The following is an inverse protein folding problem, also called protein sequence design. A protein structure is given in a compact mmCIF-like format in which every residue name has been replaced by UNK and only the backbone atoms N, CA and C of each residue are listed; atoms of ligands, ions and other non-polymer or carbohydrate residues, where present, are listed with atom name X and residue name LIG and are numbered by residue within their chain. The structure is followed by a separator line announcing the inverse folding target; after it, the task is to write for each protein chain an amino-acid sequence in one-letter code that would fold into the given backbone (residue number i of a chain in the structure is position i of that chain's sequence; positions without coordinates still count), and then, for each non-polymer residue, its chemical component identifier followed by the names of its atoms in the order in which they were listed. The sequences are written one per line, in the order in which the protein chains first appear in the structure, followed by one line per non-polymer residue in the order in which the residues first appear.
data_IF_320452344103
#
_entry.id   IF_320452344103
#
_cell.length_a   1.000
_cell.length_b   1.000
_cell.length_c   1.000
_cell.angle_alpha   90.00
_cell.angle_beta   90.00
_cell.angle_gamma   90.00
#
_symmetry.space_group_name_H-M   'P 1'
#
loop_
_entity.id
_entity.type
_entity.pdbx_description
1 polymer ?
#
# COMPACT_ATOMS: atom_id res chain seq x y z
N UNK A 1 2.03 -18.82 1.13
CA UNK A 1 0.33 -18.67 1.26
C UNK A 1 -0.26 -17.45 0.79
N UNK A 2 -0.79 -17.99 -1.26
CA UNK A 2 -0.98 -16.98 -1.60
C UNK A 2 -2.30 -17.10 -1.94
N UNK A 3 -3.30 -17.76 -1.36
CA UNK A 3 -4.47 -18.06 -1.32
C UNK A 3 -5.31 -16.97 -0.83
N UNK A 4 -5.19 -15.95 -0.21
CA UNK A 4 -5.83 -14.77 0.55
C UNK A 4 -5.06 -13.27 0.15
N UNK A 5 -6.04 -12.53 -0.02
CA UNK A 5 -5.77 -11.43 -0.09
C UNK A 5 -5.75 -10.51 0.39
N UNK A 6 -5.14 -9.47 1.13
CA UNK A 6 -4.87 -8.74 1.88
C UNK A 6 -5.76 -7.40 1.21
N UNK A 7 -6.62 -6.83 2.18
CA UNK A 7 -7.48 -5.50 1.69
C UNK A 7 -7.73 -4.57 2.74
N UNK A 8 -7.32 -2.87 2.56
CA UNK A 8 -7.68 -2.42 3.78
C UNK A 8 -8.82 -1.22 3.63
N UNK A 9 -9.97 -1.60 4.42
CA UNK A 9 -11.19 -1.19 4.36
C UNK A 9 -11.02 0.34 5.25
N UNK A 10 -11.27 1.24 4.72
CA UNK A 10 -10.72 2.50 5.67
C UNK A 10 -11.73 3.26 5.93
N UNK A 11 -12.24 3.65 7.54
CA UNK A 11 -13.12 4.50 7.44
C UNK A 11 -12.89 6.10 7.70
N UNK A 12 -13.08 7.19 7.46
CA UNK A 12 -12.45 8.47 7.46
C UNK A 12 -13.18 10.15 8.05
N UNK A 13 -13.39 10.79 8.04
CA UNK A 13 -14.15 11.76 8.98
C UNK A 13 -13.02 13.49 9.14
N UNK A 14 -13.67 14.26 9.10
CA UNK A 14 -13.03 15.55 9.40
C UNK A 14 -13.27 15.82 10.72
N UNK A 15 -13.65 14.90 11.45
CA UNK A 15 -12.97 15.37 12.80
C UNK A 15 -12.94 13.52 13.67
N UNK A 16 -12.00 13.47 14.72
CA UNK A 16 -11.45 12.05 14.97
C UNK A 16 -12.96 11.38 15.57
N UNK A 17 -13.75 12.19 16.08
CA UNK A 17 -15.20 11.29 16.22
C UNK A 17 -16.17 10.79 15.27
N UNK A 18 -16.06 11.73 14.47
CA UNK A 18 -16.92 11.19 13.32
C UNK A 18 -15.42 9.69 12.60
N UNK A 19 -15.00 9.89 12.47
CA UNK A 19 -13.72 8.81 12.02
C UNK A 19 -14.29 7.65 12.66
N UNK A 20 -14.41 7.90 14.18
CA UNK A 20 -14.72 6.55 15.45
C UNK A 20 -16.12 6.12 15.18
N UNK A 21 -16.64 6.80 14.67
CA UNK A 21 -18.14 6.47 14.83
C UNK A 21 -18.30 5.91 13.67
N UNK A 22 -17.66 6.11 12.14
CA UNK A 22 -17.58 5.35 11.07
C UNK A 22 -16.91 4.16 10.62
N UNK A 23 -15.68 3.98 11.59
CA UNK A 23 -14.93 2.63 12.13
C UNK A 23 -15.75 1.99 13.17
N UNK A 24 -16.92 2.36 14.33
CA UNK A 24 -17.22 1.71 14.66
C UNK A 24 -18.51 1.02 14.17
N UNK A 25 -19.32 1.33 13.21
CA UNK A 25 -19.97 1.00 12.48
C UNK A 25 -19.35 -0.04 11.16
N UNK A 26 -18.17 0.37 10.96
CA UNK A 26 -17.69 -0.78 9.79
C UNK A 26 -17.17 -1.67 10.60
N UNK A 27 -16.63 -1.68 11.87
CA UNK A 27 -16.32 -2.85 12.57
C UNK A 27 -17.51 -4.14 12.88
N UNK A 28 -18.69 -3.18 12.78
CA UNK A 28 -19.80 -4.54 13.25
C UNK A 28 -20.36 -4.98 11.77
N UNK A 29 -20.21 -3.96 10.39
CA UNK A 29 -20.58 -4.84 9.21
C UNK A 29 -19.38 -5.73 8.83
N UNK A 30 -18.21 -5.51 9.31
CA UNK A 30 -16.94 -6.96 9.01
C UNK A 30 -17.25 -8.26 10.11
N UNK A 31 -17.61 -7.51 11.38
CA UNK A 31 -17.93 -8.91 12.15
C UNK A 31 -19.13 -10.14 11.74
N UNK A 32 -19.90 -9.47 11.44
CA UNK A 32 -21.15 -9.63 10.95
C UNK A 32 -21.09 -10.31 9.16
N UNK A 33 -20.21 -10.02 8.66
CA UNK A 33 -19.59 -10.51 7.12
C UNK A 33 -18.66 -11.93 7.72
N UNK A 34 -18.08 -11.55 8.62
CA UNK A 34 -16.88 -13.02 9.41
C UNK A 34 -17.80 -13.99 9.83
N UNK A 35 -18.92 -13.54 10.57
CA UNK A 35 -19.72 -14.60 10.45
C UNK A 35 -20.12 -15.32 9.19
N UNK A 36 -20.60 -15.07 8.63
CA UNK A 36 -21.50 -15.31 7.29
C UNK A 36 -20.54 -15.87 6.45
N UNK A 37 -19.23 -16.24 6.60
CA UNK A 37 -18.38 -16.60 5.85
C UNK A 37 -17.71 -15.76 4.70
N UNK A 38 -18.28 -14.57 4.57
CA UNK A 38 -18.00 -13.64 3.62
C UNK A 38 -16.32 -13.14 3.95
N UNK A 39 -15.52 -12.76 4.92
CA UNK A 39 -14.10 -13.26 5.06
C UNK A 39 -13.81 -13.90 5.33
N UNK A 40 -12.02 -14.00 5.67
CA UNK A 40 -11.81 -15.09 6.68
C UNK A 40 -11.50 -14.69 8.02
N UNK A 41 -10.58 -13.20 7.92
CA UNK A 41 -10.45 -12.75 9.15
C UNK A 41 -10.40 -11.00 8.61
N UNK A 42 -9.96 -10.44 9.56
CA UNK A 42 -10.03 -9.15 10.48
C UNK A 42 -9.53 -8.58 11.11
N UNK A 43 -8.86 -7.53 10.80
CA UNK A 43 -8.24 -6.41 12.16
C UNK A 43 -8.59 -5.33 12.64
N UNK A 44 -9.13 -4.85 13.64
CA UNK A 44 -10.03 -3.44 13.49
C UNK A 44 -9.76 -2.87 15.16
N UNK A 45 -9.38 -1.69 14.92
CA UNK A 45 -9.51 -0.70 16.59
C UNK A 45 -10.67 -0.75 17.07
N UNK A 46 -12.05 -1.36 15.78
CA UNK A 46 -13.51 -0.33 16.30
C UNK A 46 -14.07 -1.57 17.20
N UNK A 47 -13.57 -2.35 18.30
CA UNK A 47 -13.67 -2.86 19.72
C UNK A 47 -13.57 -2.26 20.78
N UNK A 48 -12.25 -1.48 20.68
CA UNK A 48 -11.87 -1.25 21.78
C UNK A 48 -11.05 0.39 21.65
N UNK A 49 -10.98 1.03 20.42
CA UNK A 49 -10.94 2.64 20.14
C UNK A 49 -12.27 2.85 19.99
N UNK A 50 -13.44 3.36 20.64
CA UNK A 50 -14.51 3.56 20.49
C UNK A 50 -14.61 4.75 20.88
N UNK A 51 -16.07 5.72 19.39
CA UNK A 51 -16.65 6.97 19.53
C UNK A 51 -17.14 7.41 21.11
N UNK A 52 -17.10 8.33 21.12
CA UNK A 52 -17.39 8.85 23.07
C UNK A 52 -19.03 8.52 23.22
N UNK A 53 -20.26 8.20 22.54
CA UNK A 53 -21.34 8.07 22.89
C UNK A 53 -21.39 6.58 23.11
N UNK A 54 -20.63 5.99 22.29
CA UNK A 54 -20.49 4.35 22.88
C UNK A 54 -19.65 3.94 24.64
N UNK A 55 -18.57 5.14 24.53
CA UNK A 55 -17.94 4.98 25.85
C UNK A 55 -18.95 5.15 26.75
N UNK A 56 -19.98 6.29 26.94
CA UNK A 56 -20.30 7.07 27.58
C UNK A 56 -21.51 6.29 27.85
N UNK A 57 -22.34 5.28 26.72
CA UNK A 57 -23.53 3.83 27.36
C UNK A 57 -22.42 2.85 28.33
N UNK A 58 -21.40 2.75 27.60
CA UNK A 58 -19.96 1.71 28.15
C UNK A 58 -20.16 2.01 30.30
N UNK A 59 -19.90 3.12 30.21
CA UNK A 59 -19.15 3.77 31.14
C UNK A 59 -20.72 3.70 32.46
N UNK A 60 -21.76 4.21 31.74
CA UNK A 60 -23.27 4.34 32.14
C UNK A 60 -23.34 2.93 32.90
N UNK A 61 -22.99 2.14 32.14
CA UNK A 61 -23.37 0.45 32.39
C UNK A 61 -22.98 -0.11 33.29
N UNK A 62 -21.55 0.45 33.51
CA UNK A 62 -20.10 0.11 34.43
C UNK A 62 -20.74 0.64 35.92
N UNK A 63 -21.18 1.55 35.66
CA UNK A 63 -21.48 2.95 37.09
C UNK A 63 -22.90 2.09 37.54
N UNK A 64 -23.82 1.68 36.56
CA UNK A 64 -24.91 1.06 37.16
C UNK A 64 -24.65 0.25 37.82
N UNK A 65 -23.77 -0.81 37.22
CA UNK A 65 -23.45 -2.32 37.66
C UNK A 65 -22.34 -2.24 39.19
N UNK A 66 -21.34 -1.25 39.18
CA UNK A 66 -20.82 -0.89 40.18
C UNK A 66 -21.54 0.23 41.05
N UNK A 67 -22.87 0.08 41.42
CA UNK A 67 -22.90 0.87 42.23
C UNK A 67 -22.71 1.07 44.02
N UNK A 68 -23.03 1.94 44.72
CA UNK A 68 -21.99 2.01 46.17
C UNK A 68 -22.25 0.68 47.05
N UNK A 69 -23.93 -0.03 46.51
CA UNK A 69 -24.20 -0.49 47.55
C UNK A 69 -23.83 -1.80 47.14
N UNK A 70 -23.17 -2.40 46.24
CA UNK A 70 -22.68 -3.33 45.77
C UNK A 70 -21.13 -3.78 45.74
N UNK A 71 -20.56 -2.28 45.44
CA UNK A 71 -19.52 -2.36 46.26
C UNK A 71 -19.08 -2.59 47.76
N UNK A 72 -19.93 -2.20 48.65
CA UNK A 72 -20.20 -1.93 49.77
C UNK A 72 -20.10 -3.32 50.57
N UNK A 73 -20.94 -4.27 49.58
CA UNK A 73 -21.25 -5.80 49.82
C UNK A 73 -20.04 -6.94 49.68
N UNK A 74 -19.50 -6.16 48.39
CA UNK A 74 -18.04 -7.15 47.85
C UNK A 74 -17.34 -6.62 48.88
N UNK A 75 -16.72 -5.56 49.15
CA UNK A 75 -15.75 -4.84 50.40
C UNK A 75 -15.86 -5.82 51.64
N UNK A 76 -17.36 -6.28 51.93
CA UNK A 76 -17.50 -6.87 53.42
C UNK A 76 -16.96 -8.06 53.52
N UNK A 77 -17.65 -8.62 52.07
CA UNK A 77 -17.68 -10.22 51.79
C UNK A 77 -16.04 -10.41 51.57
N UNK A 78 -15.45 -10.12 50.86
CA UNK A 78 -14.11 -9.47 50.77
C UNK A 78 -12.83 -9.66 52.24
N UNK A 79 -13.35 -8.60 53.27
CA UNK A 79 -12.78 -8.82 54.31
C UNK A 79 -13.43 -9.62 55.07
N UNK A 80 -14.45 -10.58 54.97
CA UNK A 80 -14.30 -11.49 55.82
C UNK A 80 -14.00 -12.90 55.30
N UNK A 81 -13.77 -13.58 53.96
CA UNK A 81 -12.99 -14.28 53.58
C UNK A 81 -11.91 -14.59 53.64
N UNK A 82 -11.28 -12.75 53.26
CA UNK A 82 -9.67 -12.75 53.60
C UNK A 82 -9.08 -12.87 54.93
N UNK A 83 -10.03 -12.88 55.82
CA UNK A 83 -9.60 -13.40 57.37
C UNK A 83 -9.63 -14.79 57.32
N UNK A 84 -10.15 -15.49 57.16
CA UNK A 84 -10.83 -17.63 56.85
C UNK A 84 -9.19 -17.50 56.50
N UNK A 85 -8.54 -16.92 55.44
CA UNK A 85 -7.83 -17.53 54.61
C UNK A 85 -6.41 -16.71 54.48
N UNK A 86 -5.93 -15.71 55.55
CA UNK A 86 -5.13 -15.30 55.96
C UNK A 86 -4.36 -14.17 55.17
N UNK A 87 -5.62 -13.66 53.96
CA UNK A 87 -4.92 -12.55 53.45
C UNK A 87 -4.90 -11.30 54.70
N UNK A 88 -4.34 -9.94 53.98
CA UNK A 88 -4.50 -8.94 54.45
C UNK A 88 -5.87 -8.47 53.21
N UNK A 89 -6.85 -7.55 53.94
CA UNK A 89 -7.57 -7.35 53.01
C UNK A 89 -7.75 -6.03 52.70
N UNK A 90 -6.32 -5.13 53.26
CA UNK A 90 -5.45 -4.26 52.50
C UNK A 90 -4.77 -4.21 51.14
N UNK A 91 -4.41 -5.62 50.70
CA UNK A 91 -4.28 -6.38 49.45
C UNK A 91 -4.87 -5.42 48.64
N UNK A 92 -6.49 -5.71 48.78
CA UNK A 92 -7.63 -5.60 47.84
C UNK A 92 -8.03 -4.01 47.29
N UNK A 93 -7.52 -2.99 48.52
CA UNK A 93 -7.32 -1.84 48.20
C UNK A 93 -7.44 -0.65 47.22
N UNK A 94 -6.26 -0.60 46.21
CA UNK A 94 -6.30 -0.74 44.74
C UNK A 94 -7.46 -1.02 43.66
N UNK A 95 -7.67 -2.08 43.29
CA UNK A 95 -9.14 -2.40 43.44
C UNK A 95 -10.19 -1.46 43.67
N UNK A 96 -10.49 -1.55 44.84
CA UNK A 96 -11.62 -0.65 45.24
C UNK A 96 -11.66 0.48 44.74
N UNK A 97 -10.54 1.17 45.08
CA UNK A 97 -10.03 2.48 44.07
C UNK A 97 -10.18 2.31 43.29
N UNK A 98 -9.77 1.32 42.27
CA UNK A 98 -10.26 1.78 40.53
C UNK A 98 -11.99 1.86 40.96
N UNK A 99 -12.29 1.01 41.03
CA UNK A 99 -14.47 0.79 41.46
C UNK A 99 -14.89 2.13 41.75
N UNK A 100 -14.29 2.53 42.82
CA UNK A 100 -14.80 3.94 43.08
C UNK A 100 -14.60 4.87 42.29
N UNK A 101 -13.51 4.82 41.40
CA UNK A 101 -13.03 6.23 40.11
C UNK A 101 -14.37 6.18 39.61
N UNK A 102 -14.20 7.04 39.00
CA UNK A 102 -15.01 7.75 37.80
C UNK A 102 -14.33 7.59 36.79
N UNK A 103 -14.22 6.82 35.73
CA UNK A 103 -13.36 6.70 34.55
C UNK A 103 -14.22 7.81 33.68
N UNK A 104 -13.07 8.33 32.87
CA UNK A 104 -13.76 9.27 31.89
C UNK A 104 -13.58 9.34 30.10
N UNK A 105 -14.36 9.39 29.56
CA UNK A 105 -14.20 9.58 27.99
C UNK A 105 -12.80 9.59 27.50
N UNK A 106 -12.23 8.90 26.64
CA UNK A 106 -11.07 9.21 25.99
C UNK A 106 -11.87 10.09 25.25
N UNK A 107 -10.67 11.03 24.89
CA UNK A 107 -11.87 12.16 24.01
C UNK A 107 -10.29 12.37 22.44
N UNK A 108 -8.98 12.33 23.20
CA UNK A 108 -7.80 12.91 22.08
C UNK A 108 -7.50 12.12 21.87
N UNK A 109 -6.95 11.59 20.37
CA UNK A 109 -5.36 10.50 19.99
C UNK A 109 -4.61 10.52 21.14
N UNK A 110 -3.82 11.52 21.83
CA UNK A 110 -2.88 11.64 22.76
C UNK A 110 -2.93 10.91 23.92
N UNK A 111 -4.16 10.70 24.26
CA UNK A 111 -4.82 10.10 25.24
C UNK A 111 -5.01 8.35 25.00
N UNK A 112 -5.20 8.62 23.95
CA UNK A 112 -5.41 7.07 23.19
C UNK A 112 -3.84 6.35 22.93
N UNK A 113 -3.34 7.31 22.78
CA UNK A 113 -1.63 7.06 23.00
C UNK A 113 -0.67 6.50 23.80
N UNK A 114 -1.26 7.03 25.20
CA UNK A 114 -0.60 7.20 26.12
C UNK A 114 -0.96 5.61 26.42
N UNK A 115 -2.17 5.09 26.15
CA UNK A 115 -2.28 3.37 26.38
C UNK A 115 -0.93 2.21 25.93
N UNK A 116 -0.16 3.16 25.41
CA UNK A 116 1.00 2.51 24.52
C UNK A 116 1.19 0.48 24.87
N UNK A 117 0.12 -0.19 25.11
CA UNK A 117 -0.72 -1.39 24.71
C UNK A 117 -0.94 -1.65 23.22
N UNK A 118 -1.14 -0.73 22.66
CA UNK A 118 -1.91 -0.72 21.44
C UNK A 118 -1.22 0.20 20.47
N UNK A 119 -0.30 -0.58 18.63
CA UNK A 119 -0.24 0.89 18.06
C UNK A 119 -0.87 1.85 17.33
N UNK A 120 -1.84 2.11 18.00
CA UNK A 120 -2.48 2.95 17.77
C UNK A 120 -2.13 3.74 16.22
N UNK A 121 -0.82 4.52 16.13
CA UNK A 121 -0.17 5.09 15.24
C UNK A 121 -0.24 4.82 13.68
N UNK A 122 -0.26 3.09 14.00
CA UNK A 122 -0.22 2.42 12.86
C UNK A 122 -1.67 2.31 12.08
N UNK A 123 -2.85 2.58 13.29
CA UNK A 123 -4.24 2.35 12.39
C UNK A 123 -4.79 3.54 12.06
N UNK A 124 -4.49 4.50 12.83
CA UNK A 124 -4.86 5.72 12.87
C UNK A 124 -3.97 6.84 12.41
N UNK A 125 -4.69 7.81 10.89
CA UNK A 125 -3.91 8.76 10.32
C UNK A 125 -4.19 9.79 10.54
N UNK A 126 -3.99 11.05 10.94
CA UNK A 126 -4.76 12.33 10.48
C UNK A 126 -3.50 12.96 9.53
N UNK A 127 -4.07 13.76 8.69
CA UNK A 127 -3.38 14.62 8.05
C UNK A 127 -4.10 16.44 8.06
N UNK A 128 -4.08 17.30 8.27
CA UNK A 128 -4.90 18.15 7.69
C UNK A 128 -6.18 18.38 8.55
N UNK A 129 -6.49 18.01 9.19
CA UNK A 129 -7.78 17.31 10.21
C UNK A 129 -8.96 16.61 9.35
N UNK A 130 -8.21 16.16 8.61
CA UNK A 130 -8.86 14.66 8.11
C UNK A 130 -8.04 13.67 8.70
N UNK A 131 -9.17 12.27 9.70
CA UNK A 131 -9.06 11.79 10.05
C UNK A 131 -9.24 10.25 9.21
N UNK A 132 -8.42 9.32 9.10
CA UNK A 132 -8.54 8.18 8.34
C UNK A 132 -8.10 6.51 9.47
N UNK A 133 -8.91 5.78 9.18
CA UNK A 133 -8.88 4.83 10.56
C UNK A 133 -8.76 3.18 9.40
N UNK A 134 -7.48 2.70 9.47
CA UNK A 134 -7.02 1.57 8.48
C UNK A 134 -7.98 0.03 8.84
N UNK A 135 -8.63 -0.99 8.83
CA UNK A 135 -8.86 -2.32 9.30
C UNK A 135 -8.52 -2.75 8.02
N UNK A 136 -8.00 -3.89 8.34
CA UNK A 136 -7.10 -5.08 7.44
C UNK A 136 -7.89 -6.12 7.49
N UNK A 137 -8.01 -6.64 5.79
CA UNK A 137 -9.03 -7.52 6.31
C UNK A 137 -8.43 -8.67 4.96
N UNK A 138 -8.43 -10.09 5.60
CA UNK A 138 -8.13 -11.18 4.73
C UNK A 138 -9.26 -12.33 4.07
N UNK A 139 -9.47 -11.89 2.54
CA UNK A 139 -10.29 -12.44 1.91
C UNK A 139 -10.14 -13.39 0.67
N UNK A 140 -10.50 -14.54 0.08
CA UNK A 140 -10.31 -14.97 -1.41
C UNK A 140 -10.55 -14.42 -2.47
N UNK A 141 -9.71 -14.54 -3.58
CA UNK A 141 -9.91 -13.47 -4.62
C UNK A 141 -11.46 -13.64 -5.21
N UNK A 142 -12.57 -14.93 -5.12
CA UNK A 142 -13.68 -14.85 -4.69
C UNK A 142 -14.58 -14.07 -4.47
N UNK A 143 -14.28 -13.84 -3.19
CA UNK A 143 -15.12 -13.18 -2.08
C UNK A 143 -14.86 -11.52 -2.13
N UNK A 144 -13.68 -11.23 -2.52
CA UNK A 144 -13.28 -9.45 -2.98
C UNK A 144 -14.41 -8.71 -3.65
N UNK A 145 -14.72 -9.14 -5.02
CA UNK A 145 -16.10 -8.25 -5.44
C UNK A 145 -17.13 -8.37 -4.59
N UNK A 146 -18.07 -9.25 -4.10
CA UNK A 146 -18.91 -9.23 -3.26
C UNK A 146 -18.36 -8.62 -1.74
N UNK A 147 -17.59 -8.46 -1.52
CA UNK A 147 -16.92 -7.75 -0.41
C UNK A 147 -17.15 -6.23 -0.39
N UNK A 148 -16.31 -5.77 -2.15
CA UNK A 148 -16.23 -3.95 -2.15
C UNK A 148 -17.87 -3.99 -2.47
N UNK A 149 -18.46 -4.53 -2.95
CA UNK A 149 -19.62 -3.91 -3.52
C UNK A 149 -20.86 -3.96 -2.05
N UNK A 150 -20.99 -4.81 -1.23
CA UNK A 150 -21.51 -5.27 0.32
C UNK A 150 -20.64 -3.59 0.91
N UNK A 151 -20.01 -3.45 1.39
CA UNK A 151 -19.57 -2.49 2.25
C UNK A 151 -19.66 -0.90 1.35
N UNK A 152 -19.22 -0.89 -0.18
CA UNK A 152 -19.70 0.36 0.08
C UNK A 152 -21.38 0.72 -0.17
N UNK A 153 -21.99 0.15 0.00
CA UNK A 153 -23.42 0.08 0.36
C UNK A 153 -23.77 0.42 1.47
N UNK A 154 -22.87 -0.41 2.36
CA UNK A 154 -23.39 0.03 3.77
C UNK A 154 -22.42 0.86 4.67
N UNK A 155 -21.57 1.21 4.29
CA UNK A 155 -20.97 2.63 4.98
C UNK A 155 -20.14 3.24 4.30
N UNK A 156 -19.89 4.64 4.31
CA UNK A 156 -18.88 5.36 4.11
C UNK A 156 -17.13 4.97 3.83
N UNK A 157 -16.93 4.22 3.49
CA UNK A 157 -15.58 3.11 3.25
C UNK A 157 -15.25 3.70 2.09
N UNK A 158 -13.51 4.05 2.32
CA UNK A 158 -12.48 3.88 1.03
C UNK A 158 -11.72 2.50 1.44
N UNK A 159 -12.23 1.81 0.06
CA UNK A 159 -11.16 0.22 -0.08
C UNK A 159 -9.92 0.40 -0.84
N UNK A 160 -9.23 0.59 -0.03
CA UNK A 160 -7.44 0.06 -0.73
C UNK A 160 -6.74 -1.20 -0.52
N UNK A 161 -7.03 -1.22 -2.29
CA UNK A 161 -6.48 -3.14 -2.50
C UNK A 161 -4.63 -2.67 -3.24
N UNK A 162 -3.85 -2.45 -2.17
CA UNK A 162 -2.10 -2.10 -2.38
C UNK A 162 -1.94 -2.98 -3.10
N UNK A 163 -2.40 -4.59 -3.95
CA UNK A 163 -1.99 -5.45 -4.54
C UNK A 163 -2.61 -4.28 -6.13
N UNK A 164 -3.95 -4.25 -6.16
CA UNK A 164 -4.47 -3.91 -7.50
C UNK A 164 -3.69 -2.48 -8.04
N UNK A 165 -3.60 -1.54 -6.94
CA UNK A 165 -3.15 -0.06 -6.90
C UNK A 165 -1.42 -0.37 -7.68
N UNK A 166 -0.67 -1.37 -6.89
CA UNK A 166 0.37 -1.45 -7.27
C UNK A 166 0.65 -2.49 -8.54
N UNK A 167 -0.38 -3.16 -9.43
CA UNK A 167 -0.42 -3.55 -10.63
C UNK A 167 -1.13 -2.68 -11.55
N UNK A 168 -1.55 -1.93 -11.26
CA UNK A 168 -2.40 -0.61 -12.11
C UNK A 168 -1.43 0.51 -12.53
N UNK A 169 -0.75 0.32 -11.39
CA UNK A 169 0.21 1.66 -11.40
C UNK A 169 1.75 1.15 -12.15
N UNK A 170 1.80 -0.28 -12.18
CA UNK A 170 3.17 -0.59 -12.97
C UNK A 170 2.54 -0.52 -14.59
N UNK A 171 1.56 -0.94 -14.34
CA UNK A 171 0.93 -1.02 -15.89
C UNK A 171 0.82 -0.05 -16.45
N UNK A 172 0.18 1.00 -15.90
CA UNK A 172 0.46 2.47 -16.47
C UNK A 172 1.58 3.20 -16.74
N UNK A 173 2.79 2.90 -16.07
CA UNK A 173 4.10 3.22 -16.04
C UNK A 173 4.71 2.32 -17.56
N UNK A 174 4.14 0.89 -17.50
CA UNK A 174 5.01 -0.18 -18.71
C UNK A 174 4.28 0.84 -20.09
N UNK A 175 3.18 1.20 -19.84
CA UNK A 175 2.60 1.98 -20.86
C UNK A 175 2.98 3.61 -21.40
N UNK A 176 3.18 4.03 -20.17
CA UNK A 176 3.98 5.68 -20.68
C UNK A 176 5.19 6.12 -21.00
N UNK A 177 6.00 4.58 -20.38
CA UNK A 177 7.46 3.92 -20.78
C UNK A 177 8.02 3.67 -22.22
N UNK A 178 6.23 2.68 -22.89
CA UNK A 178 6.67 2.31 -24.01
C UNK A 178 6.11 3.68 -25.13
N UNK A 179 5.34 4.34 -24.56
CA UNK A 179 4.86 5.41 -25.43
C UNK A 179 6.12 6.61 -25.26
N UNK A 180 6.56 7.02 -24.63
CA UNK A 180 8.12 7.69 -24.44
C UNK A 180 8.81 7.19 -25.54
N UNK A 181 9.23 5.89 -25.62
CA UNK A 181 10.19 4.96 -26.30
C UNK A 181 9.91 5.23 -27.92
N UNK A 182 8.58 5.15 -27.74
CA UNK A 182 8.17 5.24 -29.54
C UNK A 182 8.18 6.73 -30.15
N UNK A 183 8.31 7.36 -29.00
CA UNK A 183 8.18 8.93 -29.61
C UNK A 183 10.20 9.77 -29.52
N UNK A 184 10.33 8.76 -28.72
CA UNK A 184 12.41 9.06 -28.69
C UNK A 184 12.24 8.18 -29.96
N UNK A 185 12.01 7.40 -30.61
CA UNK A 185 12.34 6.45 -31.74
C UNK A 185 12.28 7.51 -32.89
N UNK A 186 11.14 8.06 -32.97
CA UNK A 186 10.55 9.12 -34.02
C UNK A 186 11.32 10.13 -34.32
N UNK A 187 11.99 10.80 -33.03
CA UNK A 187 12.38 12.04 -32.92
C UNK A 187 14.08 11.27 -33.25
N UNK A 188 14.19 10.22 -33.14
CA UNK A 188 15.82 9.88 -33.35
C UNK A 188 15.83 10.15 -34.78
N UNK A 189 14.66 9.24 -35.66
CA UNK A 189 14.31 8.97 -36.94
C UNK A 189 14.31 10.54 -37.73
N UNK A 190 13.86 11.37 -37.22
CA UNK A 190 13.48 12.95 -37.90
C UNK A 190 15.16 13.28 -38.16
N UNK A 191 16.13 13.46 -36.67
CA UNK A 191 17.08 13.89 -36.14
C UNK A 191 18.40 13.00 -37.35
N UNK A 192 18.39 11.70 -38.00
CA UNK A 192 19.07 11.35 -38.32
C UNK A 192 18.59 11.57 -40.26
N UNK A 193 17.87 11.77 -40.24
CA UNK A 193 17.00 12.39 -41.56
C UNK A 193 17.52 13.56 -42.06
N UNK A 194 17.51 14.56 -41.11
CA UNK A 194 17.96 16.09 -41.14
C UNK A 194 19.54 15.97 -41.16
N UNK A 195 20.28 15.10 -40.47
CA UNK A 195 21.42 14.73 -40.39
C UNK A 195 22.31 13.97 -42.05
N UNK A 196 22.16 13.06 -42.39
CA UNK A 196 22.17 12.21 -43.20
C UNK A 196 21.69 12.83 -44.56
N UNK A 197 20.83 13.08 -44.51
CA UNK A 197 19.89 13.44 -45.62
C UNK A 197 19.73 12.91 -47.23
N UNK A 198 19.84 11.64 -46.49
CA UNK A 198 19.52 10.78 -47.46
C UNK A 198 18.95 9.16 -46.68
N UNK A 199 17.46 8.79 -46.93
CA UNK A 199 16.94 8.02 -46.58
C UNK A 199 17.82 6.70 -46.32
N UNK A 200 18.42 5.92 -47.17
CA UNK A 200 19.14 4.91 -47.16
C UNK A 200 20.20 4.50 -46.31
N UNK A 201 20.56 5.86 -45.72
CA UNK A 201 21.82 5.85 -44.52
C UNK A 201 20.94 5.84 -43.21
N UNK A 202 19.91 6.31 -43.02
CA UNK A 202 19.09 6.04 -41.81
C UNK A 202 18.66 4.91 -41.72
N UNK A 203 17.75 4.38 -42.81
CA UNK A 203 17.41 2.86 -42.54
C UNK A 203 18.75 1.97 -42.30
N UNK A 204 19.99 2.12 -43.31
CA UNK A 204 21.08 1.25 -42.81
C UNK A 204 21.35 1.61 -41.15
N UNK A 205 21.01 2.66 -40.61
CA UNK A 205 21.66 2.70 -38.86
C UNK A 205 20.10 2.08 -38.33
N UNK A 206 19.20 1.90 -38.48
CA UNK A 206 18.19 1.90 -37.97
C UNK A 206 18.13 0.30 -37.74
N UNK A 207 18.89 -0.56 -39.18
CA UNK A 207 18.78 -2.05 -39.05
C UNK A 207 18.97 -2.71 -37.81
N UNK A 208 20.23 -1.91 -37.00
CA UNK A 208 21.20 -2.46 -36.16
C UNK A 208 20.64 -2.40 -34.89
N UNK A 209 19.94 -1.25 -34.51
CA UNK A 209 18.41 -0.97 -33.64
C UNK A 209 17.12 -2.04 -33.52
N UNK A 210 16.88 -2.49 -34.56
CA UNK A 210 15.84 -3.08 -34.69
C UNK A 210 16.33 -4.53 -34.24
N UNK A 211 17.24 -5.24 -34.82
CA UNK A 211 17.91 -6.54 -34.51
C UNK A 211 18.07 -6.19 -33.30
N UNK A 212 18.48 -5.41 -32.43
CA UNK A 212 18.75 -5.14 -30.98
C UNK A 212 17.88 -5.34 -30.12
N UNK A 213 16.66 -4.68 -30.62
CA UNK A 213 15.27 -4.58 -29.78
C UNK A 213 14.57 -5.80 -30.09
N UNK A 214 14.66 -6.79 -31.16
CA UNK A 214 14.30 -8.14 -31.47
C UNK A 214 14.82 -8.56 -30.42
N UNK A 215 16.26 -8.92 -30.41
CA UNK A 215 16.99 -9.89 -30.10
C UNK A 215 16.84 -9.79 -28.49
N UNK A 216 16.83 -8.58 -27.53
CA UNK A 216 16.78 -8.36 -26.10
C UNK A 216 15.39 -8.94 -26.08
N UNK A 217 14.11 -8.48 -26.24
CA UNK A 217 12.82 -9.01 -26.13
C UNK A 217 12.60 -10.56 -26.34
N UNK A 218 13.07 -11.31 -27.31
CA UNK A 218 13.63 -12.53 -27.82
C UNK A 218 14.20 -13.17 -26.40
N UNK A 219 15.71 -12.36 -26.23
CA UNK A 219 15.83 -13.21 -24.89
C UNK A 219 15.60 -13.49 -23.69
N UNK A 220 14.68 -11.97 -23.55
CA UNK A 220 14.24 -11.77 -22.32
C UNK A 220 13.33 -13.13 -21.45
N UNK A 221 11.89 -13.11 -23.18
CA UNK A 221 11.07 -14.42 -23.31
C UNK A 221 11.82 -15.73 -23.03
N UNK A 222 12.72 -16.04 -23.60
CA UNK A 222 13.61 -17.66 -23.49
C UNK A 222 13.80 -17.73 -21.85
N UNK A 223 14.56 -16.63 -21.90
CA UNK A 223 15.10 -17.02 -19.99
C UNK A 223 13.81 -16.27 -18.79
N UNK A 224 12.61 -15.78 -19.48
CA UNK A 224 11.46 -16.64 -18.82
C UNK A 224 11.69 -14.87 -18.11
N UNK A 225 12.35 -13.74 -18.27
CA UNK A 225 11.94 -12.42 -17.51
C UNK A 225 11.25 -11.66 -17.16
N UNK A 226 10.29 -11.64 -16.59
CA UNK A 226 9.16 -10.59 -16.29
C UNK A 226 9.62 -9.00 -17.18
N UNK A 227 8.71 -8.36 -17.98
CA UNK A 227 8.79 -6.85 -18.44
C UNK A 227 8.44 -5.90 -17.16
N UNK A 228 9.53 -5.74 -16.20
CA UNK A 228 9.10 -4.90 -15.13
C UNK A 228 9.78 -3.33 -15.60
N UNK A 229 9.96 -2.49 -13.98
CA UNK A 229 10.36 -1.31 -14.22
C UNK A 229 11.89 -1.50 -14.24
N UNK A 230 12.62 -2.22 -13.51
CA UNK A 230 14.53 -2.61 -14.21
C UNK A 230 14.63 -3.29 -15.22
N UNK A 231 13.88 -4.15 -16.00
CA UNK A 231 14.06 -4.79 -17.27
C UNK A 231 13.73 -3.65 -18.36
N UNK A 232 12.83 -2.61 -18.18
CA UNK A 232 12.34 -1.53 -18.64
C UNK A 232 14.17 -0.59 -18.82
N UNK A 233 14.53 0.26 -17.69
CA UNK A 233 15.43 0.62 -17.70
C UNK A 233 16.75 -0.07 -18.46
N UNK A 234 17.13 -1.38 -18.05
CA UNK A 234 18.31 -1.64 -18.84
C UNK A 234 17.53 -1.89 -20.34
N UNK A 235 16.80 -2.22 -20.73
CA UNK A 235 16.50 -2.53 -22.00
C UNK A 235 16.32 -1.14 -23.16
N UNK A 236 15.83 0.04 -22.20
CA UNK A 236 16.17 1.89 -22.75
C UNK A 236 18.30 2.44 -22.96
N UNK A 237 18.71 1.28 -22.13
CA UNK A 237 20.55 1.80 -22.25
C UNK A 237 20.33 1.01 -23.14
N UNK A 238 20.54 -0.15 -23.06
CA UNK A 238 20.98 -1.40 -24.46
C UNK A 238 20.39 -0.74 -25.91
N UNK A 239 19.38 -0.32 -26.16
CA UNK A 239 18.62 0.63 -27.26
C UNK A 239 19.61 1.87 -27.01
N UNK A 240 19.83 2.83 -26.30
CA UNK A 240 20.48 3.96 -26.48
C UNK A 240 21.83 3.29 -26.83
N UNK A 241 22.65 2.16 -26.23
CA UNK A 241 23.99 2.17 -26.78
C UNK A 241 23.71 1.64 -28.15
N UNK A 242 22.71 0.87 -28.35
CA UNK A 242 22.79 0.44 -29.79
C UNK A 242 23.08 1.72 -31.09
N UNK A 243 22.17 2.68 -30.65
CA UNK A 243 22.12 4.11 -31.84
C UNK A 243 23.38 4.71 -31.71
N UNK A 244 24.17 4.54 -30.76
CA UNK A 244 25.05 5.48 -30.66
C UNK A 244 26.31 4.48 -31.13
N UNK A 245 26.47 3.20 -31.43
CA UNK A 245 27.23 2.45 -31.84
C UNK A 245 26.96 2.48 -33.84
N UNK A 246 25.74 2.32 -33.90
CA UNK A 246 25.10 2.61 -34.90
C UNK A 246 24.98 3.78 -36.10
N UNK A 247 24.95 4.96 -35.18
CA UNK A 247 25.36 6.23 -35.92
C UNK A 247 26.73 6.23 -36.31
N UNK A 248 27.63 6.34 -34.99
CA UNK A 248 29.46 5.98 -35.59
C UNK A 248 29.62 5.49 -36.52
N UNK A 249 29.19 4.42 -36.80
CA UNK A 249 29.76 2.76 -37.65
C UNK A 249 29.15 3.23 -38.99
N UNK A 250 27.94 4.43 -39.14
CA UNK A 250 27.66 4.81 -40.66
C UNK A 250 28.50 5.84 -41.07
N UNK A 251 28.52 6.73 -39.86
CA UNK A 251 29.63 7.71 -40.28
C UNK A 251 30.58 7.57 -40.42
N UNK A 252 31.15 6.26 -40.12
CA UNK A 252 32.96 5.90 -40.17
C UNK A 252 32.73 4.94 -41.76
N UNK A 253 32.04 4.77 -42.07
CA UNK A 253 31.40 3.91 -43.52
C UNK A 253 30.99 4.83 -44.79
N UNK A 254 30.63 5.88 -44.25
CA UNK A 254 30.20 7.07 -45.29
C UNK A 254 31.93 8.06 -45.19
N UNK A 255 32.66 8.32 -44.74
CA UNK A 255 33.72 8.80 -44.56
C UNK A 255 34.40 8.25 -45.40
N UNK A 256 34.94 7.01 -45.18
CA UNK A 256 35.61 5.53 -45.92
C UNK A 256 34.97 5.88 -47.38
N UNK A 257 33.79 5.56 -47.86
CA UNK A 257 33.15 5.67 -48.94
C UNK A 257 33.78 6.98 -49.58
N UNK A 258 33.59 8.37 -48.96
CA UNK A 258 33.88 9.81 -49.78
C UNK A 258 35.31 10.07 -49.76
N UNK A 259 36.25 9.33 -49.10
CA UNK A 259 37.61 10.00 -48.98
C UNK A 259 38.77 8.95 -49.77
N UNK A 260 38.07 7.59 -49.82
CA UNK A 260 38.85 6.52 -50.31
C UNK A 260 40.14 6.25 -49.47
N UNK A 261 40.51 6.37 -48.19
CA UNK A 261 40.97 6.11 -47.24
C UNK A 261 39.99 5.08 -46.20
N UNK A 262 41.10 3.63 -46.01
CA UNK A 262 40.57 2.48 -44.66
C UNK A 262 40.59 3.52 -43.77
N UNK A 263 39.71 4.02 -42.85
CA UNK A 263 39.45 4.44 -41.19
C UNK A 263 38.77 3.80 -40.68
N UNK A 264 38.32 2.70 -40.86
CA UNK A 264 37.47 1.82 -40.27
C UNK A 264 38.26 1.00 -39.41
N UNK A 265 39.54 0.58 -39.33
CA UNK A 265 40.59 0.38 -38.19
C UNK A 265 40.80 1.10 -36.87
N UNK A 266 40.66 2.73 -37.17
CA UNK A 266 40.97 3.79 -36.01
C UNK A 266 39.42 3.77 -35.70
N UNK A 267 38.56 3.46 -35.87
CA UNK A 267 36.93 3.37 -35.30
C UNK A 267 36.42 2.15 -34.17
N UNK A 268 36.96 1.28 -35.10
CA UNK A 268 36.94 -0.37 -34.22
C UNK A 268 38.17 0.14 -32.57
N UNK A 269 39.17 0.76 -33.25
CA UNK A 269 39.36 0.97 -31.69
C UNK A 269 39.23 1.73 -30.51
N UNK A 270 38.57 2.53 -31.28
CA UNK A 270 37.90 3.42 -30.29
C UNK A 270 36.47 3.18 -29.71
N UNK A 271 35.66 2.24 -30.30
CA UNK A 271 34.73 1.60 -29.73
C UNK A 271 34.67 0.61 -28.67
N UNK A 272 36.11 -0.50 -29.04
CA UNK A 272 36.77 -1.37 -28.23
C UNK A 272 37.11 -0.32 -27.07
#
# INVERSE_FOLDING_TARGET
DSKYKSLYATAYGNSLEEALEQNYNLHHSLEQMQKDDKLKQFSSLGAIVLPQKEQQKRLERWRTFWNEERIGQIEQEITYFTQEVGFKASMYAPFFACLKESPQPITSLVEYEALSAIPIKDFITEKEGFYTIANLVKLTQEQRDTFIQQIEKDTPTLIIDRKNISETFLGKLKDDVLSLASYASLAIFFVLLIFFRRIELVLLTLIPIGITGVVTTALMNIFGIEFNVFSMIVCTLVLGHSVDFSIFMTCALQKDYSTGKDELPVYKVSVL
#
